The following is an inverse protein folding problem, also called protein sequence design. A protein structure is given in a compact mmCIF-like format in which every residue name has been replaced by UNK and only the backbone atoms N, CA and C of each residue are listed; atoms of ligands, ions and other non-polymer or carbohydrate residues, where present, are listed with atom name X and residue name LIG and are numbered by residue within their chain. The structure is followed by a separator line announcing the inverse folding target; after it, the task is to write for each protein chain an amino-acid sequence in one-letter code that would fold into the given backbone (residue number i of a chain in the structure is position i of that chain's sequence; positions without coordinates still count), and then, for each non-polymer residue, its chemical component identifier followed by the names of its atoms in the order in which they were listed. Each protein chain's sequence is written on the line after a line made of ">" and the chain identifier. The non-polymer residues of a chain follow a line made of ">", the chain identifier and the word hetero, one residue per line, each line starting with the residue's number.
data_IF_263477898585
#
_entry.id   IF_263477898585
#
_cell.length_a   1.000
_cell.length_b   1.000
_cell.length_c   1.000
_cell.angle_alpha   90.00
_cell.angle_beta   90.00
_cell.angle_gamma   90.00
#
_symmetry.space_group_name_H-M   'P 1'
#
loop_
_entity.id
_entity.type
_entity.pdbx_description
1 polymer ?
#
# COMPACT_ATOMS: atom_id res chain seq x y z
N UNK A 1 4.80 -7.33 5.60
CA UNK A 1 5.38 -6.81 4.01
C UNK A 1 5.10 -5.13 4.39
N UNK A 2 3.81 -4.53 4.59
CA UNK A 2 3.58 -2.68 5.08
C UNK A 2 4.11 -2.68 6.51
N UNK A 3 4.35 -3.37 7.84
CA UNK A 3 4.43 -2.83 9.05
C UNK A 3 6.58 -3.03 8.72
N UNK A 4 6.98 -4.04 7.55
CA UNK A 4 8.66 -3.92 7.85
C UNK A 4 8.86 -2.79 6.94
N UNK A 5 8.03 -2.41 6.14
CA UNK A 5 8.69 -1.29 4.94
C UNK A 5 8.64 -0.10 6.09
N UNK A 6 7.75 -0.26 7.28
CA UNK A 6 7.54 1.37 7.99
C UNK A 6 8.40 1.42 9.19
N UNK A 7 9.70 0.59 8.91
CA UNK A 7 10.88 0.87 9.76
C UNK A 7 12.51 1.50 10.26
N UNK A 8 11.94 2.87 9.26
CA UNK A 8 12.82 3.57 9.49
C UNK A 8 11.68 5.06 9.18
N UNK A 9 11.31 5.21 10.02
CA UNK A 9 10.68 6.17 9.75
C UNK A 9 11.98 8.11 10.01
N UNK A 10 11.30 8.67 9.18
CA UNK A 10 11.44 9.87 8.46
C UNK A 10 9.86 10.51 9.22
N UNK A 11 9.85 10.53 10.24
CA UNK A 11 8.70 11.30 10.46
C UNK A 11 8.60 12.97 9.37
N UNK A 12 7.53 12.71 8.27
CA UNK A 12 6.98 13.44 7.61
C UNK A 12 5.92 13.80 8.46
N UNK A 13 6.17 14.93 9.57
CA UNK A 13 5.40 15.68 9.92
C UNK A 13 4.18 16.17 9.28
N UNK A 14 3.18 15.36 9.13
CA UNK A 14 2.19 15.60 8.47
C UNK A 14 0.99 16.32 9.66
N UNK A 15 0.34 17.62 9.54
CA UNK A 15 -1.28 17.41 10.20
C UNK A 15 -2.08 16.79 9.82
N UNK A 16 -3.27 17.17 11.01
CA UNK A 16 -4.21 15.79 10.57
C UNK A 16 -4.88 15.80 9.78
N UNK A 17 -5.83 15.21 9.39
CA UNK A 17 -7.15 15.22 8.20
C UNK A 17 -7.78 15.64 8.76
N UNK A 18 -7.87 16.84 7.82
CA UNK A 18 -9.07 17.67 7.89
C UNK A 18 -8.53 19.28 7.46
N UNK A 19 -8.50 19.32 6.27
CA UNK A 19 -8.04 20.55 5.26
C UNK A 19 -6.63 21.16 5.00
N UNK A 20 -5.86 20.49 5.62
CA UNK A 20 -4.38 21.10 5.59
C UNK A 20 -3.20 19.54 5.95
N UNK A 21 -2.42 19.39 5.04
CA UNK A 21 -1.58 18.25 5.11
C UNK A 21 -0.91 17.55 4.52
N UNK A 22 -1.43 17.24 3.34
CA UNK A 22 -1.34 16.37 2.40
C UNK A 22 -0.11 16.22 1.65
N UNK A 23 1.14 15.70 1.94
CA UNK A 23 2.16 16.38 1.42
C UNK A 23 2.34 16.35 -0.59
N UNK A 24 2.62 17.75 -0.91
CA UNK A 24 2.47 17.72 -2.20
C UNK A 24 3.50 16.69 -2.72
N UNK A 25 4.48 16.50 -2.49
CA UNK A 25 5.02 15.04 -3.56
C UNK A 25 4.48 13.40 -2.77
N UNK A 26 3.45 13.49 -2.27
CA UNK A 26 3.09 12.24 -2.06
C UNK A 26 2.82 11.78 -3.62
N UNK A 27 2.84 10.28 -4.02
CA UNK A 27 3.13 9.37 -5.32
C UNK A 27 3.54 9.88 -5.79
N UNK A 28 4.75 10.88 -5.96
CA UNK A 28 6.02 11.21 -6.58
C UNK A 28 6.92 9.94 -7.21
N UNK A 29 7.16 8.80 -6.52
CA UNK A 29 8.27 7.74 -6.62
C UNK A 29 6.51 6.87 -7.79
N UNK A 30 5.74 7.10 -8.03
CA UNK A 30 4.60 6.48 -8.73
C UNK A 30 4.40 7.28 -9.89
N UNK A 31 4.86 6.16 -11.16
CA UNK A 31 4.63 7.18 -12.77
C UNK A 31 3.64 7.06 -13.38
N UNK A 32 3.08 7.59 -14.01
CA UNK A 32 1.83 8.08 -14.34
C UNK A 32 0.31 7.97 -13.88
N UNK A 33 -0.60 7.20 -13.80
CA UNK A 33 -1.65 7.77 -12.60
C UNK A 33 -2.06 8.92 -12.66
N UNK A 34 -2.16 10.22 -13.26
CA UNK A 34 -1.47 11.85 -12.82
C UNK A 34 -3.39 11.97 -12.28
N UNK A 35 -4.45 11.72 -13.23
CA UNK A 35 -5.39 12.18 -12.82
C UNK A 35 -6.08 10.98 -11.45
N UNK A 36 -5.57 10.14 -11.31
CA UNK A 36 -5.89 9.13 -9.71
C UNK A 36 -5.05 9.99 -9.16
N UNK A 37 -3.82 10.41 -8.94
CA UNK A 37 -3.35 10.76 -7.97
C UNK A 37 -3.77 12.37 -7.51
N UNK A 38 -4.47 13.20 -8.50
CA UNK A 38 -4.99 14.11 -7.93
C UNK A 38 -6.00 14.42 -7.54
N UNK A 39 -7.32 13.11 -7.93
CA UNK A 39 -8.05 12.79 -7.16
C UNK A 39 -7.82 12.22 -5.97
N UNK A 40 -7.20 11.82 -5.41
CA UNK A 40 -6.93 11.37 -4.65
C UNK A 40 -6.46 12.10 -3.28
N UNK A 41 -6.06 12.78 -3.88
CA UNK A 41 -5.19 14.26 -2.93
C UNK A 41 -6.60 15.25 -2.83
N UNK A 42 -7.41 15.38 -3.96
CA UNK A 42 -8.46 16.12 -3.48
C UNK A 42 -9.56 15.57 -2.53
N UNK A 43 -9.61 13.85 -3.13
CA UNK A 43 -10.59 13.54 -1.70
C UNK A 43 -9.75 13.72 -0.36
N UNK A 44 -8.91 13.69 -0.01
CA UNK A 44 -8.28 13.43 1.26
C UNK A 44 -7.73 14.84 1.96
N UNK A 45 -7.78 16.06 0.89
CA UNK A 45 -7.84 17.06 1.59
C UNK A 45 -9.35 17.92 1.81
N UNK A 46 -10.11 17.72 1.27
CA UNK A 46 -11.46 17.73 1.39
C UNK A 46 -11.90 17.05 2.37
N UNK A 47 -11.44 15.75 2.41
CA UNK A 47 -11.92 15.43 3.88
C UNK A 47 -13.25 14.43 3.93
N UNK A 48 -13.27 14.09 2.51
CA UNK A 48 -14.38 13.53 1.54
C UNK A 48 -14.35 12.00 1.97
N UNK A 49 -15.33 11.39 2.33
CA UNK A 49 -15.59 10.23 2.53
C UNK A 49 -16.01 9.41 1.15
N UNK A 50 -14.88 8.92 0.56
CA UNK A 50 -14.69 8.32 -0.27
C UNK A 50 -13.59 6.76 -0.43
N UNK A 51 -14.54 5.30 -0.60
CA UNK A 51 -13.52 4.57 -0.54
C UNK A 51 -13.31 3.72 -1.79
N UNK A 52 -11.34 3.40 -2.04
CA UNK A 52 -10.75 3.04 -3.03
C UNK A 52 -10.66 1.97 -3.09
N UNK A 53 -10.92 0.47 -3.89
CA UNK A 53 -10.45 -0.45 -4.32
C UNK A 53 -9.52 -0.53 -4.96
N UNK A 54 -8.45 -1.06 -5.31
CA UNK A 54 -7.66 -1.39 -6.43
C UNK A 54 -7.40 -2.68 -6.92
N UNK A 55 -7.42 -3.14 -7.56
CA UNK A 55 -7.51 -4.38 -7.94
C UNK A 55 -6.24 -4.43 -9.17
N UNK A 56 -5.75 -5.94 -9.01
CA UNK A 56 -4.84 -6.01 -10.14
C UNK A 56 -4.15 -7.34 -9.69
N UNK A 57 -3.07 -7.75 -10.68
CA UNK A 57 -2.03 -8.84 -10.17
C UNK A 57 -1.00 -8.49 -9.36
N UNK A 58 -0.05 -9.10 -8.99
CA UNK A 58 0.99 -8.86 -8.24
C UNK A 58 1.87 -8.09 -8.93
N UNK A 59 3.11 -7.31 -8.21
CA UNK A 59 3.87 -6.47 -8.92
C UNK A 59 3.33 -5.33 -9.85
N UNK A 60 2.73 -4.76 -9.50
CA UNK A 60 1.80 -3.49 -10.10
C UNK A 60 2.09 -2.74 -8.91
N UNK A 61 1.15 -1.14 -9.27
CA UNK A 61 1.44 -0.23 -8.65
C UNK A 61 0.42 0.23 -7.50
N UNK A 62 -0.53 -0.55 -7.01
CA UNK A 62 -1.31 -1.08 -6.01
C UNK A 62 -0.24 -0.72 -4.70
N UNK A 63 0.62 -1.75 -4.45
CA UNK A 63 1.48 -1.56 -3.07
C UNK A 63 2.00 -0.41 -3.12
N UNK A 64 1.93 0.81 -3.64
CA UNK A 64 2.97 1.57 -4.11
C UNK A 64 2.12 2.88 -3.47
N UNK A 65 0.51 2.60 -3.89
CA UNK A 65 -0.01 3.68 -3.50
C UNK A 65 -0.66 3.54 -2.04
N UNK A 66 -1.01 2.21 -1.41
CA UNK A 66 -0.51 1.87 0.06
C UNK A 66 0.10 2.45 1.17
N UNK A 67 1.01 2.15 0.27
CA UNK A 67 2.62 2.74 0.99
C UNK A 67 2.94 4.06 0.98
N UNK A 68 2.24 4.91 -0.14
CA UNK A 68 2.71 6.23 0.38
C UNK A 68 1.46 6.52 0.79
N UNK A 69 0.30 6.16 0.82
CA UNK A 69 -0.85 6.62 2.34
C UNK A 69 -0.58 6.16 3.46
N UNK A 70 -0.19 5.02 3.44
CA UNK A 70 0.77 4.58 4.54
C UNK A 70 1.18 5.86 5.93
N UNK A 71 2.33 6.56 5.26
CA UNK A 71 2.98 7.42 5.12
C UNK A 71 2.24 8.48 6.09
N UNK A 72 0.61 8.89 5.68
CA UNK A 72 -0.27 10.11 5.99
C UNK A 72 -0.34 9.91 7.47
N UNK A 73 -0.54 10.49 8.28
CA UNK A 73 -0.89 11.05 9.64
C UNK A 73 -2.90 10.58 10.14
N UNK A 74 -2.80 9.96 10.63
CA UNK A 74 -3.84 8.84 10.86
C UNK A 74 -4.01 8.20 10.10
N UNK A 75 -3.45 7.68 9.24
CA UNK A 75 -3.08 6.14 8.28
C UNK A 75 -2.81 4.75 9.52
N UNK A 76 -3.84 3.91 9.24
CA UNK A 76 -4.03 2.49 9.45
C UNK A 76 -3.41 1.39 8.97
N UNK A 77 -1.98 1.14 8.46
CA UNK A 77 -2.25 -0.46 7.72
C UNK A 77 -2.28 -1.67 8.24
N UNK A 78 -3.09 -2.45 7.59
CA UNK A 78 -3.69 -3.72 8.01
C UNK A 78 -3.54 -4.55 6.38
N UNK A 79 -3.81 -6.06 6.83
CA UNK A 79 -3.48 -6.89 5.78
C UNK A 79 -4.28 -7.57 6.15
N UNK A 80 -5.81 -7.72 4.78
CA UNK A 80 -6.49 -8.72 5.35
C UNK A 80 -6.13 -10.36 5.60
N UNK A 81 -5.44 -10.92 5.09
CA UNK A 81 -5.26 -12.29 5.58
C UNK A 81 -4.72 -12.49 7.04
N UNK A 82 -4.11 -11.43 7.86
CA UNK A 82 -3.98 -10.87 9.42
C UNK A 82 -4.95 -10.29 10.40
N UNK A 83 -6.08 -9.48 9.76
CA UNK A 83 -6.99 -9.34 10.21
C UNK A 83 -8.17 -10.45 10.90
N UNK A 84 -8.54 -9.54 12.21
CA UNK A 84 -9.61 -10.11 12.31
C UNK A 84 -10.99 -8.98 12.91
N UNK A 85 -11.97 -9.61 12.74
CA UNK A 85 -13.06 -8.40 13.11
C UNK A 85 -13.03 -7.50 14.72
N UNK A 86 -12.49 -8.93 15.95
CA UNK A 86 -11.91 -8.16 17.01
C UNK A 86 -11.03 -7.15 16.74
N UNK A 87 -10.10 -7.50 15.81
CA UNK A 87 -8.86 -6.63 15.70
C UNK A 87 -8.71 -5.28 15.64
N UNK A 88 -10.02 -5.37 14.14
CA UNK A 88 -10.32 -4.07 13.57
C UNK A 88 -11.16 -3.21 14.29
N UNK A 89 -11.80 -3.51 15.50
CA UNK A 89 -12.76 -3.38 16.38
C UNK A 89 -11.48 -2.22 17.21
N UNK A 90 -11.09 -3.22 17.82
CA UNK A 90 -9.82 -2.57 18.79
C UNK A 90 -9.32 -1.67 18.15
N UNK A 91 -8.77 -1.56 17.01
CA UNK A 91 -8.01 -0.88 16.26
C UNK A 91 -8.90 0.77 15.98
N UNK A 92 -10.15 0.56 15.85
CA UNK A 92 -11.18 1.56 15.49
C UNK A 92 -11.27 2.32 17.22
N UNK A 93 -11.38 1.52 17.91
CA UNK A 93 -11.32 2.10 19.36
C UNK A 93 -9.96 2.67 20.26
N UNK A 94 -8.86 2.36 19.62
CA UNK A 94 -7.95 2.60 20.40
C UNK A 94 -6.77 3.32 19.12
N UNK A 95 -7.01 3.26 17.94
CA UNK A 95 -5.91 4.84 16.91
C UNK A 95 -7.06 5.53 16.49
N UNK A 96 -8.38 5.08 16.17
CA UNK A 96 -9.34 6.38 15.58
C UNK A 96 -8.55 6.26 14.56
N UNK A 97 -8.01 5.80 13.54
CA UNK A 97 -7.62 5.77 12.32
C UNK A 97 -8.38 7.16 11.38
N UNK A 98 -8.31 8.16 10.42
CA UNK A 98 -8.15 8.34 9.73
C UNK A 98 -8.47 8.11 8.28
N UNK A 99 -7.70 7.26 7.85
CA UNK A 99 -7.11 6.30 6.55
C UNK A 99 -7.25 4.70 6.81
N UNK A 100 -7.50 4.30 6.55
CA UNK A 100 -7.77 2.73 6.59
C UNK A 100 -7.07 2.47 5.25
N UNK A 101 -5.97 1.57 5.63
CA UNK A 101 -5.30 0.74 4.17
C UNK A 101 -5.30 -0.39 4.67
N UNK A 102 -5.71 -1.43 3.81
CA UNK A 102 -5.84 -2.90 3.37
C UNK A 102 -4.97 -3.20 2.52
N UNK A 103 -4.21 -4.04 2.45
CA UNK A 103 -3.39 -4.79 1.35
C UNK A 103 -4.09 -6.86 1.98
N UNK A 104 -4.56 -6.89 0.52
CA UNK A 104 -4.69 -8.43 0.17
C UNK A 104 -6.29 -8.29 1.00
N UNK A 105 -6.94 -7.38 0.52
CA UNK A 105 -8.66 -7.87 1.02
C UNK A 105 -9.38 -8.76 0.15
N UNK A 106 -8.85 -9.38 -0.55
CA UNK A 106 -9.40 -10.69 -0.98
C UNK A 106 -9.52 -11.92 -0.03
N UNK A 107 -8.57 -11.56 0.62
CA UNK A 107 -8.41 -12.51 1.41
C UNK A 107 -8.92 -12.32 2.97
N UNK A 108 -9.87 -11.27 3.19
CA UNK A 108 -10.36 -10.60 4.64
C UNK A 108 -11.16 -11.81 4.89
N UNK A 109 -11.15 -12.46 6.45
CA UNK A 109 -12.22 -13.39 6.98
C UNK A 109 -13.63 -12.31 7.43
N UNK A 110 -14.71 -13.02 6.96
CA UNK A 110 -15.80 -12.84 6.83
C UNK A 110 -16.29 -11.90 8.44
N UNK A 111 -15.84 -12.48 9.53
CA UNK A 111 -15.91 -11.49 10.66
C UNK A 111 -15.57 -9.57 10.46
N UNK A 112 -14.32 -10.13 10.02
CA UNK A 112 -13.43 -8.75 9.77
C UNK A 112 -14.44 -7.97 8.27
N UNK A 113 -14.90 -8.50 7.72
CA UNK A 113 -15.74 -7.96 6.58
C UNK A 113 -16.90 -7.33 7.40
N UNK A 114 -17.81 -8.02 8.36
CA UNK A 114 -18.91 -7.21 8.91
C UNK A 114 -18.27 -6.16 9.55
N UNK A 115 -17.70 -6.13 10.21
CA UNK A 115 -16.92 -4.36 10.85
C UNK A 115 -16.18 -3.32 10.02
N UNK A 116 -16.12 -4.18 9.10
CA UNK A 116 -15.47 -3.41 7.69
C UNK A 116 -16.62 -2.98 7.15
N UNK A 117 -18.05 -3.60 6.54
CA UNK A 117 -19.32 -3.57 5.70
C UNK A 117 -19.77 -2.20 6.77
N UNK A 118 -19.65 -2.45 8.59
CA UNK A 118 -20.45 -2.06 9.32
C UNK A 118 -19.89 0.17 9.54
N UNK A 119 -18.62 0.02 9.22
CA UNK A 119 -17.75 1.32 9.32
C UNK A 119 -18.02 2.41 8.08
N UNK A 120 -17.94 1.54 7.05
CA UNK A 120 -18.09 1.93 5.25
C UNK A 120 -19.11 2.60 5.10
N UNK A 121 -20.63 1.83 5.48
CA UNK A 121 -21.81 2.46 5.75
C UNK A 121 -21.98 3.65 6.48
N UNK A 122 -22.29 3.07 7.64
CA UNK A 122 -22.61 4.07 8.72
C UNK A 122 -21.92 5.04 9.09
N UNK A 123 -20.39 4.36 9.36
CA UNK A 123 -19.41 5.10 10.28
C UNK A 123 -19.51 4.02 11.56
N UNK A 124 -20.00 3.26 12.45
CA UNK A 124 -20.67 2.89 13.37
C UNK A 124 -19.95 1.79 13.83
N UNK A 125 -18.56 1.64 14.97
CA UNK A 125 -17.93 0.36 15.24
C UNK A 125 -18.94 0.34 16.55
N UNK A 126 -19.40 -1.47 16.38
CA UNK A 126 -20.51 -1.25 17.90
C UNK A 126 -19.43 -2.98 18.20
N UNK A 127 -18.87 -2.65 19.75
CA UNK A 127 -18.72 -3.99 20.53
C UNK A 127 -19.11 -4.15 21.44
N UNK A 128 -19.91 -5.83 21.31
CA UNK A 128 -20.54 -6.32 22.39
C UNK A 128 -20.06 -7.14 22.82
N UNK A 129 -19.31 -6.84 24.63
CA UNK A 129 -18.27 -7.98 25.21
C UNK A 129 -19.12 -7.90 26.24
N UNK A 130 -19.05 -9.32 27.02
CA UNK A 130 -19.96 -9.93 28.25
C UNK A 130 -20.12 -8.55 29.26
N UNK A 131 -21.49 -8.23 29.37
CA UNK A 131 -21.87 -7.05 30.43
C UNK A 131 -22.00 -5.42 29.75
N UNK A 132 -20.81 -5.05 28.80
CA UNK A 132 -20.53 -4.25 27.83
C UNK A 132 -20.58 -3.90 26.54
N UNK A 133 -21.48 -2.72 25.92
CA UNK A 133 -21.89 -2.62 24.63
C UNK A 133 -21.12 -1.09 24.70
N UNK A 134 -19.92 -0.71 23.94
CA UNK A 134 -20.00 0.44 23.42
C UNK A 134 -19.78 0.34 22.03
N UNK A 135 -20.07 1.88 21.70
CA UNK A 135 -20.67 2.52 20.34
C UNK A 135 -18.94 3.56 19.69
N UNK A 136 -18.83 3.47 18.44
CA UNK A 136 -18.29 4.59 18.37
C UNK A 136 -18.38 5.15 17.19
N UNK A 137 -18.67 6.48 16.45
CA UNK A 137 -19.07 6.66 15.36
C UNK A 137 -18.07 7.49 14.48
N UNK A 138 -17.70 6.65 13.36
CA UNK A 138 -16.40 7.22 12.70
C UNK A 138 -15.77 7.26 11.54
N UNK A 139 -15.54 8.35 11.02
CA UNK A 139 -15.51 8.97 9.75
C UNK A 139 -14.33 8.64 9.48
N UNK A 140 -13.65 7.59 8.25
CA UNK A 140 -12.54 7.04 7.56
C UNK A 140 -12.58 6.63 5.81
N UNK A 141 -11.63 7.13 5.79
CA UNK A 141 -11.16 6.45 4.08
C UNK A 141 -10.59 5.55 3.99
N UNK A 142 -11.15 4.46 3.28
CA UNK A 142 -10.56 3.46 2.89
C UNK A 142 -10.03 2.84 2.09
N UNK A 143 -8.56 2.51 1.66
CA UNK A 143 -8.24 2.20 0.73
C UNK A 143 -7.53 0.63 0.94
N UNK A 144 -7.93 -0.35 -0.20
CA UNK A 144 -8.09 -1.39 0.14
C UNK A 144 -7.15 -1.79 -1.30
N UNK A 145 -6.02 -2.57 -1.36
CA UNK A 145 -5.70 -3.35 -2.51
C UNK A 145 -5.98 -4.95 -2.79
N UNK A 146 -6.29 -5.75 -3.64
CA UNK A 146 -6.50 -7.06 -3.67
C UNK A 146 -5.92 -7.41 -5.26
N UNK A 147 -5.76 -9.12 -5.23
CA UNK A 147 -5.43 -9.37 -6.63
C UNK A 147 -6.81 -9.79 -7.68
N UNK A 148 -7.55 -9.94 -7.06
CA UNK A 148 -8.90 -9.98 -7.80
C UNK A 148 -9.82 -9.41 -6.55
N UNK A 149 -11.12 -9.29 -7.45
CA UNK A 149 -12.07 -9.20 -6.77
C UNK A 149 -12.99 -10.19 -6.95
N UNK A 150 -13.46 -11.56 -7.69
CA UNK A 150 -14.19 -12.48 -7.96
C UNK A 150 -14.18 -12.73 -6.60
N UNK A 151 -13.31 -12.97 -5.63
CA UNK A 151 -13.69 -13.96 -4.20
C UNK A 151 -13.89 -13.01 -3.07
N UNK A 152 -14.51 -11.82 -3.92
CA UNK A 152 -14.91 -10.72 -2.59
C UNK A 152 -16.82 -10.67 -2.42
N UNK A 153 -17.07 -10.52 -1.62
CA UNK A 153 -18.78 -10.52 -1.27
C UNK A 153 -18.90 -9.29 -2.28
N UNK A 154 -20.40 -9.31 -2.77
CA UNK A 154 -20.94 -8.13 -3.87
C UNK A 154 -21.36 -7.08 -2.67
N UNK A 155 -21.66 -7.51 -1.93
CA UNK A 155 -21.86 -6.61 -0.56
C UNK A 155 -20.59 -5.32 -0.01
N UNK A 156 -19.82 -6.18 -0.06
CA UNK A 156 -18.24 -5.39 0.36
C UNK A 156 -17.77 -4.27 -1.09
N UNK A 157 -17.78 -5.20 -2.30
CA UNK A 157 -17.58 -4.46 -3.63
C UNK A 157 -18.48 -3.13 -3.25
N UNK A 158 -19.81 -3.24 -3.30
CA UNK A 158 -21.00 -2.25 -3.44
C UNK A 158 -20.28 -1.11 -1.90
N UNK A 159 -19.44 -1.31 -1.37
CA UNK A 159 -19.00 0.23 0.18
C UNK A 159 -17.96 1.13 -1.15
N UNK A 160 -17.37 0.32 -2.26
CA UNK A 160 -16.01 1.04 -2.90
C UNK A 160 -16.62 2.23 -3.84
N UNK A 161 -16.42 3.25 -3.56
CA UNK A 161 -17.14 4.81 -4.62
C UNK A 161 -16.09 4.20 -6.17
N UNK A 162 -15.28 3.54 -5.80
CA UNK A 162 -14.02 3.79 -7.19
C UNK A 162 -13.48 2.78 -6.59
N UNK A 163 -13.77 1.77 -7.91
CA UNK A 163 -12.79 0.60 -8.06
C UNK A 163 -11.84 0.88 -9.36
N UNK A 164 -10.13 0.44 -9.27
CA UNK A 164 -9.56 0.88 -10.51
C UNK A 164 -8.34 -0.45 -10.82
N UNK A 165 -8.77 -0.94 -12.12
CA UNK A 165 -7.90 -1.98 -12.26
C UNK A 165 -6.42 -1.60 -12.91
N UNK A 166 -5.39 -2.38 -12.00
CA UNK A 166 -4.66 -2.16 -12.63
C UNK A 166 -3.65 -3.08 -13.50
N UNK A 167 -2.74 -2.18 -14.14
CA UNK A 167 -1.99 -3.67 -15.61
C UNK A 167 -0.41 -3.68 -15.01
N UNK A 168 0.15 -4.91 -15.10
CA UNK A 168 1.38 -5.22 -14.60
C UNK A 168 2.34 -3.51 -15.81
N UNK A 169 3.25 -3.18 -14.80
CA UNK A 169 4.41 -2.82 -15.72
C UNK A 169 4.61 -2.83 -17.11
N UNK A 170 4.75 -1.70 -17.81
CA UNK A 170 5.77 -1.92 -18.67
C UNK A 170 7.34 -1.69 -18.32
N UNK A 171 8.47 -2.62 -19.45
CA UNK A 171 9.67 -2.41 -19.53
C UNK A 171 10.01 -0.87 -18.36
N UNK A 172 9.80 0.25 -18.93
CA UNK A 172 10.01 1.45 -18.90
C UNK A 172 9.47 1.90 -17.58
N UNK A 173 8.06 1.76 -17.87
CA UNK A 173 7.38 1.80 -16.54
C UNK A 173 8.10 1.47 -14.86
N UNK A 174 8.33 -0.05 -15.70
CA UNK A 174 8.99 -0.38 -13.88
C UNK A 174 10.70 0.29 -13.50
N UNK A 175 11.52 0.57 -14.73
CA UNK A 175 12.48 1.03 -14.62
C UNK A 175 12.28 2.23 -13.74
N UNK A 176 11.37 3.33 -13.81
CA UNK A 176 11.21 4.47 -13.92
C UNK A 176 11.23 4.47 -12.42
N UNK A 177 9.93 3.80 -12.01
CA UNK A 177 9.54 3.76 -10.75
C UNK A 177 10.62 2.64 -9.73
N UNK A 178 11.54 1.82 -10.36
CA UNK A 178 12.65 1.85 -9.98
C UNK A 178 13.61 2.67 -9.42
N UNK A 179 13.86 3.44 -10.59
CA UNK A 179 14.68 5.03 -10.07
C UNK A 179 14.23 5.78 -9.08
N UNK A 180 12.86 5.96 -8.87
CA UNK A 180 11.95 7.09 -8.18
C UNK A 180 12.62 6.17 -6.62
N UNK A 181 11.52 5.24 -6.57
CA UNK A 181 11.71 4.25 -5.45
C UNK A 181 12.80 4.06 -4.83
N UNK A 182 13.89 3.56 -5.20
CA UNK A 182 15.00 2.98 -4.74
C UNK A 182 15.64 4.72 -4.09
N UNK A 183 15.50 5.55 -5.48
CA UNK A 183 16.06 6.83 -4.49
C UNK A 183 15.64 7.75 -3.54
N UNK A 184 14.66 7.14 -3.28
CA UNK A 184 13.50 7.99 -2.34
C UNK A 184 13.86 7.05 -0.90
N UNK A 185 13.85 5.92 -1.06
CA UNK A 185 13.84 5.22 0.07
C UNK A 185 14.86 4.28 0.13
N UNK A 186 15.77 4.09 -0.03
CA UNK A 186 17.03 3.48 -0.13
C UNK A 186 18.04 3.83 -0.43
N UNK A 187 18.24 5.34 -0.90
CA UNK A 187 19.18 5.92 -1.02
C UNK A 187 20.12 5.82 -1.88
N UNK A 188 19.92 5.12 -3.17
CA UNK A 188 20.18 4.54 -3.97
C UNK A 188 20.26 5.65 -5.27
N UNK A 189 21.26 6.54 -5.46
CA UNK A 189 22.11 7.35 -6.58
C UNK A 189 20.97 6.76 -7.81
N UNK A 190 20.13 7.80 -8.60
CA UNK A 190 19.27 8.02 -9.37
C UNK A 190 19.82 6.43 -10.67
N UNK A 191 21.13 6.63 -11.30
CA UNK A 191 21.37 6.08 -11.89
C UNK A 191 21.50 4.70 -11.80
N UNK A 192 22.15 4.21 -10.46
CA UNK A 192 22.43 2.93 -10.05
C UNK A 192 20.97 2.34 -9.62
N UNK A 193 20.30 3.13 -9.35
CA UNK A 193 18.14 2.58 -8.90
C UNK A 193 17.77 2.11 -10.32
N UNK A 194 18.38 3.72 -10.95
CA UNK A 194 17.65 2.61 -12.62
C UNK A 194 18.55 1.30 -13.17
N UNK A 195 19.81 1.24 -13.33
CA UNK A 195 20.38 -0.15 -13.47
C UNK A 195 19.85 -1.39 -12.54
N UNK A 196 19.72 -0.90 -11.30
CA UNK A 196 18.83 -2.25 -10.60
C UNK A 196 18.03 -2.46 -11.17
N UNK A 197 16.33 -1.14 -11.90
CA UNK A 197 15.62 -1.72 -12.45
C UNK A 197 15.13 -2.44 -13.36
N UNK A 198 16.61 -2.64 -14.58
CA UNK A 198 16.53 -3.22 -15.45
C UNK A 198 17.42 -4.52 -15.67
N UNK A 199 18.39 -4.68 -14.57
CA UNK A 199 18.93 -5.92 -14.14
C UNK A 199 17.65 -6.51 -13.27
N UNK A 200 16.98 -6.32 -12.92
CA UNK A 200 15.47 -6.81 -11.97
C UNK A 200 14.70 -7.15 -12.55
N UNK A 201 14.34 -6.86 -13.95
CA UNK A 201 13.29 -7.37 -14.93
C UNK A 201 13.86 -7.81 -16.22
N UNK A 202 15.45 -7.49 -16.28
CA UNK A 202 15.96 -8.69 -17.54
C UNK A 202 16.02 -10.32 -16.57
N UNK A 203 16.58 -10.06 -15.65
CA UNK A 203 17.12 -11.50 -15.23
C UNK A 203 16.39 -12.00 -14.17
N UNK A 204 15.26 -11.04 -13.17
CA UNK A 204 14.79 -11.52 -12.17
C UNK A 204 13.09 -11.90 -12.34
N UNK A 205 12.44 -11.40 -11.28
CA UNK A 205 11.10 -11.30 -11.21
C UNK A 205 9.86 -10.25 -11.45
N UNK A 206 10.50 -9.46 -12.17
CA UNK A 206 9.86 -7.88 -11.97
C UNK A 206 9.20 -7.26 -11.51
N UNK A 207 9.79 -7.55 -10.01
CA UNK A 207 9.11 -6.96 -8.58
C UNK A 207 9.81 -6.14 -8.31
N UNK A 208 9.49 -4.64 -7.66
CA UNK A 208 9.88 -3.31 -7.29
C UNK A 208 10.33 -4.45 -5.78
N UNK A 209 9.50 -5.37 -5.35
CA UNK A 209 10.20 -5.77 -4.09
C UNK A 209 11.68 -6.35 -3.84
N UNK A 210 11.97 -7.04 -5.42
CA UNK A 210 13.27 -7.83 -5.26
C UNK A 210 14.01 -6.69 -5.65
N UNK A 211 13.76 -5.45 -6.70
CA UNK A 211 14.76 -4.97 -6.61
C UNK A 211 15.32 -3.83 -5.61
N UNK A 212 14.05 -3.90 -4.37
CA UNK A 212 14.60 -2.82 -3.22
C UNK A 212 15.36 -4.15 -2.35
N UNK A 213 15.72 -5.27 -2.92
CA UNK A 213 15.85 -6.46 -2.32
C UNK A 213 17.41 -6.38 -2.05
N UNK A 214 17.82 -6.28 -3.67
CA UNK A 214 19.32 -5.99 -4.21
C UNK A 214 19.63 -4.28 -3.73
N UNK A 215 18.87 -3.62 -3.48
CA UNK A 215 19.70 -2.08 -3.03
C UNK A 215 19.79 -2.21 -1.57
N UNK A 216 19.19 -2.92 -0.57
CA UNK A 216 19.60 -3.19 0.73
C UNK A 216 20.75 -4.15 1.23
N UNK A 217 21.25 -5.15 -0.16
CA UNK A 217 21.99 -5.62 -0.32
C UNK A 217 23.69 -5.64 -0.84
N UNK A 218 23.16 -4.29 -0.97
CA UNK A 218 24.79 -3.14 -1.87
C UNK A 218 25.56 -3.28 -0.46
N UNK A 219 26.68 -3.21 -0.68
CA UNK A 219 27.76 -3.05 0.35
C UNK A 219 28.41 -1.44 -0.23
N UNK A 220 28.52 -1.48 -1.41
CA UNK A 220 28.66 -0.13 -2.05
C UNK A 220 28.04 -0.15 -3.53
N UNK A 221 27.73 1.27 -3.79
CA UNK A 221 27.02 1.77 -4.61
C UNK A 221 27.64 1.64 -6.10
N UNK A 222 27.84 0.76 -6.77
CA UNK A 222 28.71 0.12 -8.18
C UNK A 222 27.58 -0.68 -8.39
N UNK A 223 27.75 -0.76 -9.93
CA UNK A 223 27.39 -1.77 -10.73
C UNK A 223 27.83 -3.40 -10.80
N UNK A 224 28.63 -3.24 -9.92
CA UNK A 224 29.54 -4.32 -10.09
C UNK A 224 28.89 -5.45 -8.37
N UNK A 225 28.68 -4.46 -7.56
CA UNK A 225 28.34 -4.66 -6.26
C UNK A 225 26.64 -5.23 -6.80
N UNK A 226 26.23 -4.55 -7.78
CA UNK A 226 24.77 -4.93 -7.75
C UNK A 226 24.38 -6.40 -8.46
N UNK A 227 25.93 -5.99 -9.79
CA UNK A 227 25.78 -7.97 -10.56
C UNK A 227 26.25 -8.74 -9.12
N UNK A 228 26.81 -8.24 -8.57
CA UNK A 228 27.16 -9.15 -7.49
C UNK A 228 26.12 -10.08 -6.60
N UNK A 229 25.03 -9.23 -6.16
CA UNK A 229 23.54 -9.63 -5.63
C UNK A 229 22.51 -10.36 -6.79
N UNK A 230 22.87 -10.10 -7.60
CA UNK A 230 21.89 -10.20 -9.04
C UNK A 230 22.12 -11.74 -9.47
N UNK A 231 23.27 -11.95 -9.60
CA UNK A 231 24.24 -13.25 -9.46
C UNK A 231 23.75 -14.38 -8.34
N UNK A 232 24.27 -13.71 -7.17
CA UNK A 232 23.60 -14.47 -6.15
C UNK A 232 22.30 -14.71 -6.25
N UNK A 233 21.15 -13.45 -6.45
CA UNK A 233 19.77 -14.11 -6.45
C UNK A 233 19.26 -15.08 -7.25
N UNK A 234 19.81 -15.10 -8.76
CA UNK A 234 20.06 -16.48 -9.51
C UNK A 234 20.26 -17.24 -9.02
N UNK A 235 21.37 -17.89 -8.59
CA UNK A 235 21.75 -18.89 -7.96
C UNK A 235 21.04 -19.78 -7.01
N UNK A 236 20.00 -18.73 -6.14
CA UNK A 236 19.71 -19.23 -5.30
C UNK A 236 18.23 -18.85 -5.13
N UNK A 237 17.61 -17.98 -6.19
CA UNK A 237 15.92 -18.65 -6.35
C UNK A 237 15.88 -19.94 -7.03
N UNK A 238 14.64 -19.93 -5.89
CA UNK A 238 14.08 -21.18 -6.66
C UNK A 238 13.38 -21.03 -8.42
N UNK A 239 13.81 -21.18 -9.15
CA UNK A 239 13.40 -20.94 -10.26
C UNK A 239 12.15 -21.58 -10.50
N UNK A 240 10.40 -20.81 -10.14
CA UNK A 240 9.46 -22.02 -10.05
C UNK A 240 9.17 -21.88 -11.99
N UNK A 241 9.73 -22.59 -12.65
CA UNK A 241 9.29 -23.60 -13.88
C UNK A 241 7.31 -23.58 -13.73
#
# INVERSE_FOLDING_TARGET
>A
VIKEALGRREELTVAPAGGQGIPNNIFECIIGYDDLKDEIKFTLREGRKSHYLLIGPPATAKSLFLMELGHLRGAYPATGSRVSGAGLTDAFFNHQPKILILDEIDKIPMDATAVLLSVMESGDVLETKYKRQRGLKHDLVVFAAGNTDKTMPPELLSRFDTKLYFSPYSFEEFVSVCRGYLSRYENVPRVLAEYIGIETWQQLDKDVRTARGIARRLRENTTDDVNRVVRFLMKYAKVHE
#
